data_IF_766680125273
#
_entry.id   IF_766680125273
#
_cell.length_a   1.000
_cell.length_b   1.000
_cell.length_c   1.000
_cell.angle_alpha   90.00
_cell.angle_beta   90.00
_cell.angle_gamma   90.00
#
_symmetry.space_group_name_H-M   'P 1'
#
loop_
_entity.id
_entity.type
_entity.pdbx_description
1 polymer ?
#
# COMPACT_ATOMS: atom_id res chain seq x y z
N UNK A 1 -70.06 -24.15 19.19
CA UNK A 1 -68.25 -23.90 19.33
C UNK A 1 -68.07 -22.94 18.07
N UNK A 2 -67.25 -21.67 18.28
CA UNK A 2 -67.40 -20.88 19.66
C UNK A 2 -66.92 -19.82 19.12
N UNK A 3 -67.08 -18.67 19.27
CA UNK A 3 -66.66 -17.61 18.92
C UNK A 3 -65.18 -16.93 19.43
N UNK A 4 -65.18 -17.49 20.47
CA UNK A 4 -63.73 -17.76 21.50
C UNK A 4 -62.31 -18.64 20.06
N UNK A 5 -62.73 -19.63 19.54
CA UNK A 5 -62.03 -19.84 18.56
C UNK A 5 -61.52 -19.58 17.74
N UNK A 6 -62.22 -18.88 16.94
CA UNK A 6 -62.07 -17.39 16.09
C UNK A 6 -60.98 -16.43 16.86
N UNK A 7 -61.44 -15.94 18.20
CA UNK A 7 -60.42 -15.07 18.38
C UNK A 7 -59.33 -15.59 18.53
N UNK A 8 -58.40 -16.93 19.06
CA UNK A 8 -57.46 -17.14 19.41
C UNK A 8 -56.88 -17.29 17.88
N UNK A 9 -57.53 -17.86 16.94
CA UNK A 9 -56.97 -18.00 15.24
C UNK A 9 -56.51 -16.03 15.22
N UNK A 10 -56.95 -15.51 15.32
CA UNK A 10 -56.89 -13.72 15.25
C UNK A 10 -55.84 -13.69 15.67
N UNK A 11 -55.70 -14.32 17.02
CA UNK A 11 -54.62 -13.27 17.99
C UNK A 11 -53.28 -14.09 17.81
N UNK A 12 -52.95 -15.38 17.39
CA UNK A 12 -52.25 -16.35 16.89
C UNK A 12 -51.76 -15.80 15.73
N UNK A 13 -52.13 -15.10 14.28
CA UNK A 13 -52.08 -15.19 13.15
C UNK A 13 -51.37 -13.36 13.69
N UNK A 14 -52.28 -12.74 14.65
CA UNK A 14 -51.67 -11.45 14.87
C UNK A 14 -50.26 -11.08 15.51
N UNK A 15 -49.79 -11.84 16.20
CA UNK A 15 -48.85 -12.35 16.93
C UNK A 15 -47.58 -13.43 15.86
N UNK A 16 -47.81 -14.40 14.72
CA UNK A 16 -47.33 -14.38 13.99
C UNK A 16 -46.71 -13.39 12.83
N UNK A 17 -47.81 -12.76 12.64
CA UNK A 17 -47.32 -11.60 11.32
C UNK A 17 -46.36 -10.71 11.99
N UNK A 18 -46.68 -10.41 14.05
CA UNK A 18 -45.65 -9.24 14.56
C UNK A 18 -44.10 -10.18 14.32
N UNK A 19 -43.97 -10.96 14.83
CA UNK A 19 -42.98 -11.97 14.88
C UNK A 19 -42.44 -11.54 13.35
N UNK A 20 -43.02 -12.08 12.20
CA UNK A 20 -42.18 -12.11 10.99
C UNK A 20 -41.91 -11.02 10.70
N UNK A 21 -42.39 -9.83 10.95
CA UNK A 21 -42.47 -8.40 10.84
C UNK A 21 -41.01 -7.89 11.24
N UNK A 22 -41.04 -8.77 12.45
CA UNK A 22 -39.67 -8.10 13.07
C UNK A 22 -38.78 -8.79 13.05
N UNK A 23 -38.61 -10.17 12.24
CA UNK A 23 -37.61 -11.18 11.84
C UNK A 23 -37.49 -10.29 10.77
N UNK A 24 -38.15 -10.00 9.29
CA UNK A 24 -37.94 -9.40 8.70
C UNK A 24 -36.93 -8.00 8.26
N UNK A 25 -37.33 -7.21 9.41
CA UNK A 25 -37.01 -5.77 9.57
C UNK A 25 -35.39 -6.36 10.17
N UNK A 26 -35.08 -6.98 11.28
CA UNK A 26 -33.80 -7.74 12.23
C UNK A 26 -32.79 -8.34 10.43
N UNK A 27 -33.41 -8.80 9.56
CA UNK A 27 -32.66 -9.24 8.61
C UNK A 27 -32.32 -8.40 7.57
N UNK A 28 -33.18 -7.46 7.56
CA UNK A 28 -32.82 -6.41 6.59
C UNK A 28 -31.56 -5.47 6.95
N UNK A 29 -31.92 -4.86 8.64
CA UNK A 29 -30.69 -4.18 9.21
C UNK A 29 -29.51 -5.06 9.43
N UNK A 30 -29.58 -6.50 9.16
CA UNK A 30 -28.19 -6.83 9.57
C UNK A 30 -27.42 -6.97 7.85
N UNK A 31 -28.20 -7.08 6.53
CA UNK A 31 -27.69 -6.93 5.81
C UNK A 31 -26.83 -5.57 5.28
N UNK A 32 -27.72 -4.60 6.12
CA UNK A 32 -26.68 -3.09 5.73
C UNK A 32 -25.90 -3.56 6.63
N UNK A 33 -25.91 -3.47 7.55
CA UNK A 33 -24.39 -3.93 8.26
C UNK A 33 -23.39 -4.37 8.07
N UNK A 34 -23.50 -5.51 7.32
CA UNK A 34 -22.60 -6.25 6.44
C UNK A 34 -22.18 -5.50 5.52
N UNK A 35 -23.28 -4.97 4.51
CA UNK A 35 -22.48 -4.22 3.43
C UNK A 35 -21.66 -3.14 3.59
N UNK A 36 -21.87 -2.68 5.36
CA UNK A 36 -21.00 -1.43 5.65
C UNK A 36 -19.92 -1.84 5.87
N UNK A 37 -19.47 -3.39 6.47
CA UNK A 37 -18.32 -3.59 6.81
C UNK A 37 -18.00 -4.24 5.33
N UNK A 38 -17.85 -5.05 4.31
CA UNK A 38 -17.49 -4.92 3.44
C UNK A 38 -16.66 -3.98 2.74
N UNK A 39 -17.88 -2.67 2.58
CA UNK A 39 -17.51 -1.23 1.81
C UNK A 39 -16.06 -0.66 2.78
N UNK A 40 -15.82 -0.87 4.39
CA UNK A 40 -15.12 -0.17 5.00
C UNK A 40 -13.91 -1.29 4.48
N UNK A 41 -13.62 -2.58 4.36
CA UNK A 41 -12.80 -3.10 3.85
C UNK A 41 -12.33 -2.66 2.99
N UNK A 42 -13.39 -2.53 2.02
CA UNK A 42 -13.06 -2.36 0.83
C UNK A 42 -12.48 -0.78 0.50
N UNK A 43 -12.16 -0.09 1.26
CA UNK A 43 -12.09 1.49 1.34
C UNK A 43 -12.98 2.86 0.37
N UNK A 44 -14.21 1.94 -0.33
CA UNK A 44 -15.47 2.21 -0.79
C UNK A 44 -16.30 2.77 0.27
N UNK A 45 -16.64 3.95 0.26
CA UNK A 45 -17.59 4.11 1.90
C UNK A 45 -18.56 4.90 0.74
N UNK A 46 -19.42 4.06 -0.36
CA UNK A 46 -20.50 4.97 -1.69
C UNK A 46 -21.75 4.23 -1.28
N UNK A 47 -21.80 4.19 0.25
CA UNK A 47 -23.22 4.33 0.87
C UNK A 47 -23.89 5.86 1.66
N UNK A 48 -24.95 5.51 1.40
CA UNK A 48 -25.98 7.34 1.35
C UNK A 48 -27.67 6.25 2.15
N UNK A 49 -27.81 6.29 3.63
CA UNK A 49 -28.89 5.71 3.88
C UNK A 49 -29.84 6.77 3.90
N UNK A 50 -31.32 6.82 3.77
CA UNK A 50 -32.38 7.89 3.73
C UNK A 50 -32.62 7.64 5.60
N UNK A 51 -32.42 8.64 6.06
CA UNK A 51 -32.22 8.71 7.29
C UNK A 51 -33.79 8.86 8.50
N UNK A 52 -34.72 7.97 7.62
CA UNK A 52 -35.61 7.51 8.50
C UNK A 52 -35.56 6.21 9.63
N UNK A 53 -34.37 5.77 10.13
CA UNK A 53 -34.56 5.45 11.36
C UNK A 53 -33.30 5.71 12.48
N UNK A 54 -33.25 5.48 13.02
CA UNK A 54 -31.92 6.27 14.19
C UNK A 54 -30.69 4.95 13.85
N UNK A 55 -30.81 3.57 13.12
CA UNK A 55 -29.91 2.68 12.72
C UNK A 55 -29.13 3.56 11.68
N UNK A 56 -30.00 4.40 10.17
CA UNK A 56 -29.27 4.74 9.05
C UNK A 56 -28.65 5.97 9.19
N UNK A 57 -29.37 6.69 10.16
CA UNK A 57 -28.60 8.09 10.71
C UNK A 57 -27.37 7.83 11.72
N UNK A 58 -26.92 6.80 12.22
CA UNK A 58 -25.62 6.39 13.08
C UNK A 58 -25.21 5.90 11.80
N UNK A 59 -25.24 5.00 10.94
CA UNK A 59 -24.40 4.76 10.11
C UNK A 59 -24.03 5.81 8.98
N UNK A 60 -24.85 6.96 8.87
CA UNK A 60 -24.54 7.30 8.06
C UNK A 60 -23.31 8.66 9.08
N UNK A 61 -23.65 8.78 9.98
CA UNK A 61 -22.56 9.74 10.95
C UNK A 61 -20.87 8.55 11.06
N UNK A 62 -21.02 7.45 11.22
CA UNK A 62 -20.03 6.73 11.15
C UNK A 62 -19.22 6.96 9.37
N UNK A 63 -20.01 6.84 8.19
CA UNK A 63 -19.64 7.02 7.32
C UNK A 63 -18.90 8.64 7.04
N UNK A 64 -19.45 9.31 7.68
CA UNK A 64 -18.86 11.24 7.57
C UNK A 64 -17.71 10.65 8.90
N UNK A 65 -17.68 10.29 9.94
CA UNK A 65 -16.45 10.11 10.73
C UNK A 65 -15.22 9.64 10.11
N UNK A 66 -15.58 8.34 9.09
CA UNK A 66 -14.72 7.48 8.04
C UNK A 66 -13.66 8.73 7.01
N UNK A 67 -14.65 9.31 6.28
CA UNK A 67 -14.64 10.19 5.02
C UNK A 67 -13.49 11.25 5.50
N UNK A 68 -14.30 12.16 6.95
CA UNK A 68 -13.22 13.33 7.71
C UNK A 68 -12.11 12.32 8.30
N UNK A 69 -11.97 11.21 8.52
CA UNK A 69 -10.37 10.97 9.39
C UNK A 69 -9.76 10.49 8.05
N UNK A 70 -9.98 10.05 6.67
CA UNK A 70 -9.42 10.04 5.33
C UNK A 70 -9.34 11.00 4.80
N UNK A 71 -9.65 12.53 4.87
CA UNK A 71 -9.48 13.48 4.42
C UNK A 71 -7.93 14.17 5.04
N UNK A 72 -7.86 13.87 6.59
CA UNK A 72 -7.61 14.77 7.39
C UNK A 72 -5.78 13.83 7.14
N UNK A 73 -6.28 12.11 7.07
CA UNK A 73 -4.38 11.79 7.28
C UNK A 73 -4.45 11.90 5.53
N UNK A 74 -4.98 12.43 3.98
CA UNK A 74 -4.65 12.52 3.43
C UNK A 74 -4.12 14.04 3.41
N UNK A 75 -4.65 14.76 4.36
CA UNK A 75 -4.25 16.34 4.33
C UNK A 75 -2.89 16.05 4.75
N UNK A 76 -2.55 15.39 6.13
CA UNK A 76 -1.19 15.01 6.86
C UNK A 76 -0.19 14.51 5.66
N UNK A 77 -0.46 13.81 4.96
CA UNK A 77 0.22 12.48 4.12
C UNK A 77 0.89 13.38 3.12
N UNK A 78 0.05 14.85 2.97
CA UNK A 78 0.78 15.79 1.56
C UNK A 78 1.48 16.71 2.31
N UNK A 79 1.04 16.94 3.62
CA UNK A 79 2.00 18.16 4.18
C UNK A 79 3.13 17.77 4.68
N UNK A 80 3.22 16.69 4.95
CA UNK A 80 4.50 15.99 4.89
C UNK A 80 5.45 15.48 3.55
N UNK A 81 4.54 14.95 2.95
CA UNK A 81 5.24 14.92 1.64
C UNK A 81 5.96 16.44 1.28
N UNK A 82 4.93 17.65 1.73
CA UNK A 82 6.18 18.62 0.96
C UNK A 82 7.20 19.02 2.04
N UNK A 83 6.99 18.70 3.05
CA UNK A 83 7.51 19.19 3.93
C UNK A 83 8.89 18.54 3.48
N UNK A 84 9.03 17.19 3.57
CA UNK A 84 10.02 16.31 2.95
C UNK A 84 10.96 16.92 1.68
N UNK A 85 10.12 17.34 0.76
CA UNK A 85 10.32 17.44 -0.93
C UNK A 85 11.08 18.96 -0.49
N UNK A 86 10.11 19.86 0.04
CA UNK A 86 11.25 21.35 0.28
C UNK A 86 12.37 21.03 1.15
N UNK A 87 12.75 20.49 2.22
CA UNK A 87 13.91 19.82 2.60
C UNK A 87 14.81 19.44 1.57
N UNK A 88 14.61 18.65 0.83
CA UNK A 88 15.39 17.68 0.03
C UNK A 88 15.73 18.64 -1.66
N UNK A 89 14.55 19.27 -1.76
CA UNK A 89 14.93 20.52 -2.93
C UNK A 89 16.64 21.67 -2.02
N UNK A 90 15.77 22.09 -1.15
CA UNK A 90 17.02 23.03 -0.45
C UNK A 90 18.61 22.14 0.25
N UNK A 91 18.28 20.98 0.39
CA UNK A 91 19.62 20.52 0.86
C UNK A 91 20.58 20.28 -0.65
N UNK A 92 19.73 20.42 -1.79
CA UNK A 92 20.51 19.75 -2.91
C UNK A 92 20.53 21.49 -4.21
N UNK A 93 19.57 22.76 -3.85
CA UNK A 93 20.04 23.65 -4.46
C UNK A 93 20.81 24.59 -3.55
N UNK A 94 20.44 24.84 -2.23
CA UNK A 94 22.10 25.53 -1.72
C UNK A 94 22.89 25.29 -1.57
N UNK A 95 23.80 24.20 -1.88
CA UNK A 95 25.29 23.66 -2.24
C UNK A 95 25.83 24.58 -3.74
N UNK A 96 24.76 24.28 -4.47
CA UNK A 96 24.92 25.03 -5.78
C UNK A 96 24.97 25.97 -5.72
N UNK A 97 24.02 26.87 -5.16
CA UNK A 97 23.89 28.26 -5.16
C UNK A 97 25.66 28.97 -4.26
N UNK A 98 25.36 28.41 -3.07
CA UNK A 98 26.77 28.85 -2.43
C UNK A 98 28.32 28.77 -3.17
N UNK A 99 28.21 27.78 -3.52
CA UNK A 99 29.67 27.53 -4.36
C UNK A 99 29.81 28.64 -5.58
N UNK A 100 28.39 28.37 -6.31
CA UNK A 100 28.56 29.42 -7.54
C UNK A 100 28.81 30.75 -7.38
N UNK A 101 28.18 31.15 -6.12
CA UNK A 101 28.23 32.36 -5.34
C UNK A 101 30.29 32.60 -4.74
N UNK A 102 30.25 31.17 -4.55
CA UNK A 102 31.97 31.95 -3.88
C UNK A 102 32.90 31.59 -4.64
N UNK A 103 32.38 30.55 -5.56
CA UNK A 103 33.75 30.77 -6.75
C UNK A 103 33.82 32.21 -7.81
N UNK A 104 32.45 32.83 -7.99
CA UNK A 104 32.03 34.02 -8.63
C UNK A 104 33.14 35.16 -7.99
N UNK A 105 33.28 35.30 -7.03
CA UNK A 105 33.66 35.98 -5.88
C UNK A 105 35.55 35.98 -5.15
N UNK A 106 35.77 34.96 -5.42
CA UNK A 106 37.06 34.21 -4.77
C UNK A 106 37.84 33.74 -5.80
N UNK A 107 39.04 34.35 -6.33
CA UNK A 107 39.56 33.57 -7.56
C UNK A 107 40.79 32.78 -6.90
N UNK A 108 41.07 32.81 -5.80
CA UNK A 108 41.83 31.52 -5.28
C UNK A 108 41.12 29.85 -4.60
N UNK A 109 39.82 30.31 -4.75
CA UNK A 109 38.84 28.90 -4.42
C UNK A 109 39.67 27.90 -5.47
N UNK A 110 39.40 26.63 -5.29
CA UNK A 110 39.85 25.12 -6.13
C UNK A 110 38.05 25.18 -6.66
N UNK A 111 38.34 25.95 -8.54
CA UNK A 111 37.32 25.67 -8.98
C UNK A 111 36.87 24.75 -9.55
N UNK A 112 37.75 23.57 -9.61
CA UNK A 112 37.84 22.11 -10.00
C UNK A 112 36.54 21.17 -9.05
N UNK A 113 37.20 21.06 -7.90
CA UNK A 113 36.37 20.94 -6.36
C UNK A 113 34.88 21.72 -5.88
N UNK A 114 35.25 23.02 -6.34
CA UNK A 114 33.61 23.41 -6.25
C UNK A 114 32.42 22.93 -7.88
N UNK A 115 33.34 22.95 -8.58
CA UNK A 115 32.92 22.76 -9.89
C UNK A 115 31.88 20.88 -9.71
N UNK A 116 32.90 20.15 -9.19
CA UNK A 116 32.58 18.90 -8.96
C UNK A 116 31.37 18.51 -8.12
N UNK A 117 31.29 19.61 -6.93
CA UNK A 117 30.10 19.45 -5.87
C UNK A 117 28.99 20.58 -6.45
N UNK A 118 29.18 20.88 -7.37
CA UNK A 118 27.71 21.65 -8.19
C UNK A 118 27.45 20.63 -8.79
N UNK A 119 28.20 19.73 -9.81
CA UNK A 119 27.97 18.49 -10.76
C UNK A 119 26.83 17.68 -9.82
N UNK A 120 27.80 17.00 -8.62
CA UNK A 120 26.98 16.01 -8.30
C UNK A 120 25.87 16.43 -7.32
N UNK A 121 25.71 17.58 -6.97
CA UNK A 121 24.28 17.97 -6.35
C UNK A 121 23.55 18.30 -7.29
N UNK A 122 23.45 18.63 -8.90
CA UNK A 122 23.03 18.86 -9.61
C UNK A 122 22.42 17.47 -10.28
N UNK A 123 22.99 16.20 -10.37
CA UNK A 123 22.39 15.12 -11.26
C UNK A 123 21.57 14.47 -9.38
N UNK A 124 21.95 14.86 -8.40
CA UNK A 124 21.31 14.46 -7.11
C UNK A 124 19.79 15.06 -6.98
N UNK A 125 19.33 16.13 -7.21
CA UNK A 125 18.50 16.97 -8.09
C UNK A 125 17.79 16.30 -9.24
N UNK A 126 18.26 16.15 -10.30
CA UNK A 126 17.58 15.90 -11.22
C UNK A 126 17.21 14.05 -10.82
N UNK A 127 17.87 13.18 -10.33
CA UNK A 127 17.55 11.94 -9.65
C UNK A 127 16.15 12.18 -8.49
N UNK A 128 16.32 13.07 -7.57
CA UNK A 128 14.81 13.58 -7.13
C UNK A 128 13.87 13.88 -7.99
N UNK A 129 14.18 14.80 -8.83
CA UNK A 129 12.69 15.20 -9.86
C UNK A 129 12.51 13.70 -10.61
N UNK A 130 13.49 12.69 -11.12
CA UNK A 130 12.68 11.85 -12.30
C UNK A 130 11.78 10.58 -10.70
N UNK A 131 12.21 10.59 -9.51
CA UNK A 131 11.47 9.86 -8.43
C UNK A 131 10.59 10.79 -8.22
N UNK A 132 10.33 11.78 -8.39
CA UNK A 132 8.83 12.67 -8.14
C UNK A 132 7.92 12.10 -8.88
N UNK A 133 8.37 12.27 -10.39
CA UNK A 133 7.91 12.16 -11.75
C UNK A 133 7.30 10.41 -11.53
N UNK A 134 8.29 9.75 -10.90
CA UNK A 134 7.70 8.50 -10.82
C UNK A 134 6.74 8.24 -9.91
N UNK A 135 6.71 8.76 -8.78
CA UNK A 135 5.59 8.66 -7.84
C UNK A 135 4.47 9.36 -8.32
N UNK A 136 4.12 10.65 -9.04
CA UNK A 136 2.83 10.87 -9.34
C UNK A 136 2.57 10.85 -10.48
N UNK A 137 3.20 9.64 -11.20
CA UNK A 137 2.71 8.93 -12.97
C UNK A 137 2.52 7.82 -12.65
N UNK A 138 2.69 6.82 -11.70
CA UNK A 138 1.96 5.69 -11.86
C UNK A 138 0.27 5.34 -12.73
N UNK A 139 0.95 5.15 -13.93
CA UNK A 139 0.07 4.55 -14.76
C UNK A 139 -1.01 3.82 -14.50
N UNK A 140 -2.38 3.92 -15.41
CA UNK A 140 -3.06 2.82 -14.96
C UNK A 140 -3.14 1.83 -15.80
N UNK A 141 -3.07 0.41 -14.69
CA UNK A 141 -2.87 -1.04 -15.00
C UNK A 141 -3.63 -1.34 -16.23
N UNK A 142 -2.82 -1.69 -16.98
CA UNK A 142 -3.36 -2.69 -18.26
C UNK A 142 -3.63 -4.00 -17.93
N UNK A 143 -4.43 -4.30 -16.98
CA UNK A 143 -4.56 -5.84 -16.47
C UNK A 143 -5.16 -6.97 -17.41
N UNK A 144 -4.74 -7.95 -17.23
CA UNK A 144 -4.98 -9.31 -17.90
C UNK A 144 -4.70 -10.39 -16.60
N UNK A 145 -5.24 -11.28 -17.31
CA UNK A 145 -5.29 -12.66 -16.95
C UNK A 145 -4.01 -13.22 -16.20
N UNK A 146 -3.01 -13.63 -15.41
CA UNK A 146 -1.22 -13.76 -15.10
C UNK A 146 -1.64 -15.05 -14.30
N UNK A 147 -0.60 -15.85 -14.42
CA UNK A 147 -0.60 -16.90 -13.58
C UNK A 147 0.78 -16.98 -12.22
N UNK A 148 0.75 -16.85 -10.85
CA UNK A 148 1.28 -16.70 -10.19
C UNK A 148 2.63 -17.21 -10.37
N UNK A 149 2.62 -18.18 -11.05
CA UNK A 149 3.78 -19.10 -11.01
C UNK A 149 4.79 -18.96 -12.44
N UNK A 150 4.34 -18.30 -13.30
CA UNK A 150 4.70 -17.69 -14.64
C UNK A 150 5.70 -16.49 -14.11
N UNK A 151 4.67 -15.34 -13.28
CA UNK A 151 4.84 -14.16 -12.97
C UNK A 151 5.88 -13.90 -11.81
N UNK A 152 6.05 -15.10 -11.07
CA UNK A 152 7.21 -15.30 -10.25
C UNK A 152 8.90 -15.58 -10.70
N UNK A 153 8.63 -16.71 -11.72
CA UNK A 153 9.69 -17.13 -12.33
C UNK A 153 10.55 -16.29 -13.17
N UNK A 154 9.59 -15.42 -13.82
CA UNK A 154 9.99 -14.09 -14.23
C UNK A 154 10.58 -12.84 -13.43
N UNK A 155 10.30 -13.09 -12.37
CA UNK A 155 10.69 -12.16 -11.23
C UNK A 155 12.20 -12.68 -10.63
N UNK A 156 12.28 -13.80 -10.74
CA UNK A 156 13.37 -14.69 -10.33
C UNK A 156 14.62 -14.32 -11.47
N UNK A 157 14.15 -14.70 -12.33
CA UNK A 157 15.17 -14.29 -13.68
C UNK A 157 15.64 -13.13 -13.50
N UNK A 158 14.72 -11.72 -13.32
CA UNK A 158 14.98 -10.65 -13.72
C UNK A 158 15.68 -10.18 -12.48
N UNK A 159 15.83 -11.44 -11.41
CA UNK A 159 16.95 -10.84 -10.74
C UNK A 159 18.18 -11.28 -10.21
N UNK A 160 18.52 -12.86 -10.60
CA UNK A 160 19.72 -13.43 -10.60
C UNK A 160 20.77 -13.06 -10.80
N UNK A 161 20.82 -12.11 -11.51
CA UNK A 161 22.52 -11.56 -11.73
C UNK A 161 22.75 -10.56 -10.66
N UNK A 162 21.52 -9.33 -10.25
CA UNK A 162 21.50 -8.35 -8.91
C UNK A 162 21.76 -9.55 -7.51
N UNK A 163 20.89 -10.43 -7.61
CA UNK A 163 21.29 -11.44 -6.56
C UNK A 163 22.41 -11.63 -6.34
N UNK A 164 22.72 -12.26 -6.96
CA UNK A 164 23.93 -13.10 -7.69
C UNK A 164 25.52 -12.50 -6.91
N UNK A 165 25.22 -11.09 -7.61
CA UNK A 165 26.05 -9.91 -7.22
C UNK A 165 26.53 -9.44 -6.02
N UNK A 166 25.65 -9.18 -4.95
CA UNK A 166 25.27 -9.49 -3.79
C UNK A 166 25.13 -10.40 -2.70
N UNK A 167 25.25 -11.62 -3.19
CA UNK A 167 26.01 -13.05 -2.35
C UNK A 167 24.21 -13.48 -1.63
N UNK A 168 22.92 -12.69 -2.65
CA UNK A 168 21.44 -13.18 -1.65
C UNK A 168 21.22 -14.54 -2.81
N UNK A 169 20.34 -15.47 -1.79
CA UNK A 169 19.63 -16.66 -2.64
C UNK A 169 18.18 -16.04 -2.49
N UNK A 170 17.99 -16.33 -3.66
CA UNK A 170 16.17 -15.81 -4.17
C UNK A 170 15.84 -17.05 -4.55
N UNK A 171 14.61 -17.51 -3.81
CA UNK A 171 13.47 -18.36 -3.98
C UNK A 171 12.15 -18.39 -3.99
N UNK A 172 11.44 -19.69 -4.35
CA UNK A 172 10.35 -19.22 -4.77
C UNK A 172 9.62 -20.95 -4.47
N UNK A 173 8.26 -20.42 -3.28
CA UNK A 173 7.98 -21.70 -3.29
C UNK A 173 6.36 -21.52 -3.40
N UNK A 174 5.77 -22.55 -3.68
CA UNK A 174 4.54 -21.98 -4.75
C UNK A 174 3.32 -23.49 -3.33
N UNK A 175 2.35 -22.59 -2.35
CA UNK A 175 2.05 -23.08 -1.74
C UNK A 175 0.36 -23.74 -1.88
N UNK A 176 0.20 -22.92 -3.26
CA UNK A 176 -1.21 -23.25 -3.76
C UNK A 176 -0.37 -23.30 -5.48
N UNK A 177 -1.19 -24.33 -6.06
CA UNK A 177 -0.90 -24.83 -7.55
C UNK A 177 -1.84 -23.96 -8.18
N UNK A 178 -1.72 -23.35 -9.35
CA UNK A 178 -2.73 -22.95 -10.52
C UNK A 178 -3.58 -21.47 -9.89
N UNK A 179 -2.58 -20.90 -9.18
CA UNK A 179 -2.75 -19.42 -8.70
C UNK A 179 -3.01 -18.30 -10.08
N UNK A 180 -4.27 -17.30 -9.88
CA UNK A 180 -4.17 -16.98 -11.23
C UNK A 180 -4.61 -15.41 -10.47
N UNK A 181 -3.88 -14.12 -10.84
CA UNK A 181 -4.05 -13.42 -10.39
C UNK A 181 -4.71 -12.13 -11.93
N UNK A 182 -5.70 -11.12 -11.80
CA UNK A 182 -5.68 -10.04 -12.42
C UNK A 182 -4.86 -9.04 -12.92
N UNK A 183 -4.15 -8.71 -13.54
CA UNK A 183 -2.83 -7.84 -12.77
C UNK A 183 -2.39 -7.16 -14.27
N UNK A 184 -1.51 -5.80 -14.06
CA UNK A 184 -0.66 -5.96 -15.32
C UNK A 184 0.54 -6.22 -14.67
N UNK A 185 1.33 -6.90 -15.23
CA UNK A 185 2.37 -7.79 -15.37
C UNK A 185 3.61 -6.87 -14.88
N UNK A 186 3.68 -6.15 -15.44
CA UNK A 186 4.98 -4.94 -15.74
C UNK A 186 5.01 -4.19 -14.36
N UNK A 187 3.88 -3.49 -13.86
CA UNK A 187 3.29 -2.93 -12.93
C UNK A 187 3.88 -3.78 -11.54
N UNK A 188 3.46 -5.42 -11.41
CA UNK A 188 3.43 -6.23 -10.08
C UNK A 188 5.21 -6.92 -10.60
N UNK A 189 5.68 -6.75 -11.34
CA UNK A 189 7.46 -6.93 -11.61
C UNK A 189 8.00 -5.78 -10.84
N UNK A 190 7.61 -4.67 -11.27
CA UNK A 190 8.27 -3.24 -10.21
C UNK A 190 7.43 -3.42 -8.76
N UNK A 191 6.84 -3.79 -8.34
CA UNK A 191 6.67 -4.24 -6.86
C UNK A 191 7.76 -5.31 -6.21
N UNK A 192 7.81 -6.00 -7.00
CA UNK A 192 9.13 -7.21 -6.71
C UNK A 192 10.24 -6.88 -6.22
N UNK A 193 10.66 -5.78 -7.42
CA UNK A 193 11.65 -5.24 -7.98
C UNK A 193 11.85 -4.67 -6.75
N UNK A 194 11.30 -3.81 -6.35
CA UNK A 194 11.20 -2.88 -5.19
C UNK A 194 11.32 -3.31 -3.96
N UNK A 195 10.87 -4.52 -3.43
CA UNK A 195 11.34 -5.29 -2.05
C UNK A 195 12.27 -6.46 -2.00
N UNK A 196 12.60 -6.43 -3.08
CA UNK A 196 14.26 -7.63 -3.62
C UNK A 196 15.04 -6.40 -3.02
N UNK A 197 14.75 -5.42 -4.02
CA UNK A 197 16.39 -4.30 -4.01
C UNK A 197 15.99 -3.49 -2.39
N UNK A 198 15.08 -3.26 -1.52
CA UNK A 198 15.25 -3.37 -0.48
C UNK A 198 15.61 -4.34 0.63
N UNK A 199 15.38 -5.80 0.63
CA UNK A 199 15.91 -6.60 0.93
C UNK A 199 17.30 -6.92 0.68
N UNK A 200 17.52 -6.48 0.02
CA UNK A 200 19.44 -6.27 -0.30
C UNK A 200 20.16 -5.43 -0.13
N UNK A 201 19.31 -4.32 0.16
CA UNK A 201 19.81 -2.60 1.02
C UNK A 201 19.72 -3.14 2.53
N UNK A 202 19.07 -3.80 3.46
CA UNK A 202 18.60 -4.57 4.42
C UNK A 202 20.01 -5.38 4.55
N UNK A 203 21.06 -5.91 3.84
CA UNK A 203 22.10 -6.31 3.76
C UNK A 203 21.49 -8.14 4.13
N UNK A 204 20.31 -8.37 3.35
CA UNK A 204 19.60 -9.57 3.46
C UNK A 204 20.89 -10.75 2.89
N UNK A 205 20.77 -12.09 3.24
CA UNK A 205 21.72 -13.47 2.27
C UNK A 205 20.34 -14.41 1.86
N UNK A 206 19.42 -14.06 2.33
CA UNK A 206 18.09 -15.12 1.93
C UNK A 206 16.76 -14.23 1.54
N UNK A 207 16.18 -13.93 0.62
CA UNK A 207 14.75 -13.96 -0.09
C UNK A 207 14.11 -15.08 -0.38
N UNK A 208 12.98 -15.37 0.43
CA UNK A 208 12.15 -16.10 0.37
C UNK A 208 10.87 -15.61 -0.88
N UNK A 209 10.27 -15.82 -1.32
CA UNK A 209 8.96 -15.69 -1.91
C UNK A 209 7.90 -16.96 -2.24
N UNK A 210 6.70 -16.76 -1.25
CA UNK A 210 5.41 -17.55 -1.38
C UNK A 210 4.33 -17.30 -1.92
N UNK A 211 3.38 -17.88 -2.61
CA UNK A 211 2.17 -17.91 -2.80
C UNK A 211 1.13 -18.79 -1.69
N UNK A 212 -0.11 -18.17 -1.87
CA UNK A 212 -0.97 -18.83 -0.82
C UNK A 212 -2.60 -18.22 -1.06
N UNK A 213 -3.85 -19.13 -0.82
CA UNK A 213 -5.00 -18.52 -1.00
C UNK A 213 -5.15 -18.26 0.87
N UNK A 214 -5.59 -17.35 0.95
CA UNK A 214 -5.74 -16.62 2.29
C UNK A 214 -7.50 -17.28 2.30
N UNK A 215 -8.03 -17.04 3.82
CA UNK A 215 -9.23 -17.59 4.45
C UNK A 215 -10.62 -16.75 3.54
N UNK A 216 -10.25 -16.10 3.06
CA UNK A 216 -11.10 -15.43 2.23
C UNK A 216 -10.88 -14.89 0.75
N UNK A 217 -10.41 -16.19 0.47
CA UNK A 217 -9.96 -16.62 -1.13
C UNK A 217 -9.48 -15.27 -1.82
N UNK A 218 -8.05 -14.73 -1.05
CA UNK A 218 -7.70 -13.77 -1.92
C UNK A 218 -6.13 -14.35 -2.24
N UNK A 219 -5.61 -13.87 -3.38
CA UNK A 219 -4.49 -14.22 -3.51
C UNK A 219 -3.27 -13.36 -2.30
N UNK A 220 -2.49 -14.15 -1.71
CA UNK A 220 -1.47 -13.18 -1.37
C UNK A 220 -0.15 -13.95 -1.36
N UNK A 221 0.90 -13.02 -1.92
CA UNK A 221 2.15 -13.61 -1.76
C UNK A 221 3.31 -12.75 -1.30
N UNK A 222 3.50 -13.37 -0.48
CA UNK A 222 4.72 -13.00 0.62
C UNK A 222 6.06 -12.53 -0.08
N UNK A 223 6.65 -11.81 0.62
CA UNK A 223 8.09 -11.54 0.01
C UNK A 223 8.73 -10.95 1.52
N UNK A 224 9.70 -12.48 2.04
CA UNK A 224 10.57 -12.57 3.37
C UNK A 224 12.11 -12.56 2.78
N UNK A 225 12.47 -11.89 3.65
CA UNK A 225 14.14 -11.59 3.74
C UNK A 225 14.43 -11.26 5.49
N UNK A 226 15.62 -12.06 5.41
CA UNK A 226 16.84 -12.19 6.70
C UNK A 226 17.02 -10.98 6.93
N UNK A 227 16.98 -9.82 6.04
CA UNK A 227 17.99 -8.52 6.80
C UNK A 227 18.21 -7.85 8.11
N UNK A 228 18.43 -6.71 7.95
CA UNK A 228 18.30 -6.14 9.11
C UNK A 228 16.78 -5.45 9.49
N UNK A 229 16.06 -5.62 10.45
CA UNK A 229 14.72 -5.20 10.71
C UNK A 229 14.47 -3.87 10.87
N UNK A 230 13.29 -3.44 10.21
CA UNK A 230 12.86 -2.14 10.26
C UNK A 230 12.62 -1.63 11.69
N UNK A 231 13.15 -0.45 12.41
CA UNK A 231 12.38 -0.55 13.40
C UNK A 231 11.71 -0.01 13.41
N UNK A 232 10.20 -0.01 14.86
CA UNK A 232 9.68 -0.01 15.27
C UNK A 232 8.94 1.37 15.08
N UNK A 233 9.85 2.23 15.23
CA UNK A 233 9.44 3.75 15.25
C UNK A 233 9.39 4.34 13.83
N UNK A 234 9.72 3.65 12.49
CA UNK A 234 9.99 3.67 11.15
C UNK A 234 8.53 3.02 10.44
N UNK A 235 7.92 1.93 10.94
CA UNK A 235 7.06 0.83 10.43
C UNK A 235 5.94 2.05 9.68
N UNK A 236 5.17 2.95 10.52
CA UNK A 236 4.20 3.90 10.03
C UNK A 236 4.72 4.95 8.93
N UNK A 237 6.53 4.92 8.76
CA UNK A 237 6.71 6.01 7.47
C UNK A 237 6.89 5.18 6.46
N UNK A 238 7.23 3.98 6.34
CA UNK A 238 7.80 3.33 5.69
C UNK A 238 7.39 3.48 4.15
N UNK A 239 6.10 3.58 4.39
CA UNK A 239 5.29 4.05 2.97
C UNK A 239 5.32 5.33 2.62
N UNK A 240 5.49 6.28 3.46
CA UNK A 240 5.39 7.96 3.04
C UNK A 240 6.54 7.74 1.84
N UNK A 241 5.86 8.58 0.94
CA UNK A 241 6.85 8.69 0.44
C UNK A 241 8.22 9.85 0.14
N UNK A 242 9.28 9.43 -0.17
CA UNK A 242 10.51 9.97 -0.06
C UNK A 242 10.84 9.46 1.68
N UNK A 243 10.37 8.96 1.99
CA UNK A 243 11.24 8.72 3.55
C UNK A 243 12.23 7.55 3.37
N UNK A 244 13.47 7.78 3.53
CA UNK A 244 14.28 6.82 3.85
C UNK A 244 15.58 6.90 5.09
N UNK A 245 16.18 6.16 5.37
CA UNK A 245 17.34 6.14 5.86
C UNK A 245 18.54 5.34 5.42
N UNK A 246 18.36 5.07 4.19
CA UNK A 246 19.57 4.58 3.36
C UNK A 246 20.31 5.71 2.23
N UNK A 247 20.97 5.55 2.56
CA UNK A 247 22.15 6.38 1.26
C UNK A 247 22.89 5.23 0.30
N UNK A 248 22.66 5.33 -1.20
CA UNK A 248 21.59 6.23 -1.66
C UNK A 248 20.60 5.22 -1.69
N UNK A 249 19.39 6.13 -1.67
CA UNK A 249 17.84 5.86 -1.88
C UNK A 249 16.77 7.03 -2.49
N UNK A 250 16.21 6.85 -2.67
CA UNK A 250 15.13 8.08 -2.76
C UNK A 250 13.69 8.12 -2.54
N UNK A 251 13.62 6.84 -1.19
CA UNK A 251 12.78 6.94 -0.56
C UNK A 251 10.72 6.81 -0.99
N UNK A 252 11.05 6.53 -2.28
CA UNK A 252 9.81 5.92 -2.84
C UNK A 252 9.39 4.44 -3.42
N UNK A 253 9.75 4.10 -3.35
CA UNK A 253 9.78 2.49 -3.81
C UNK A 253 8.96 1.71 -3.19
N UNK A 254 8.87 1.86 -1.64
CA UNK A 254 7.37 1.31 -1.25
C UNK A 254 5.95 1.92 -1.82
N UNK A 255 6.35 3.29 -1.37
CA UNK A 255 5.25 3.67 -1.56
C UNK A 255 4.73 3.66 -2.92
N UNK A 256 5.67 3.72 -4.14
CA UNK A 256 4.94 3.14 -5.33
C UNK A 256 4.42 1.92 -5.84
N UNK A 257 4.98 0.85 -4.76
CA UNK A 257 4.61 -0.51 -4.68
C UNK A 257 3.29 -0.16 -4.33
N UNK A 258 3.09 0.33 -3.31
CA UNK A 258 1.74 0.64 -2.26
C UNK A 258 0.74 1.21 -3.39
N UNK A 259 0.72 2.36 -4.08
CA UNK A 259 0.14 2.97 -5.32
C UNK A 259 -0.29 2.19 -6.68
N UNK A 260 0.86 1.25 -6.70
CA UNK A 260 0.43 0.31 -7.81
C UNK A 260 -0.44 -0.83 -7.33
N UNK A 261 0.11 -1.54 -5.90
CA UNK A 261 -1.04 -2.26 -5.56
C UNK A 261 -2.42 -1.84 -5.45
N UNK A 262 -2.74 -0.50 -4.73
CA UNK A 262 -4.18 0.00 -4.81
C UNK A 262 -4.55 0.31 -6.17
N UNK A 263 -3.99 0.68 -6.70
CA UNK A 263 -4.69 0.75 -8.40
C UNK A 263 -5.09 -0.65 -9.29
N UNK A 264 -4.51 -1.76 -8.28
CA UNK A 264 -4.87 -3.22 -8.85
C UNK A 264 -6.00 -3.60 -7.51
N UNK A 265 -6.37 -3.02 -7.11
CA UNK A 265 -7.41 -3.18 -6.13
C UNK A 265 -7.18 -4.36 -4.91
N UNK A 266 -5.95 -3.73 -4.83
CA UNK A 266 -4.86 -5.12 -4.05
C UNK A 266 -4.15 -4.01 -2.60
N UNK A 267 -3.12 -4.98 -2.25
CA UNK A 267 -2.66 -4.12 -1.03
C UNK A 267 -1.37 -4.53 -0.89
N UNK A 268 -0.55 -3.82 -0.04
CA UNK A 268 1.05 -3.75 0.02
C UNK A 268 1.38 -3.57 1.55
N UNK A 269 1.51 -4.51 2.31
CA UNK A 269 1.48 -4.13 3.85
C UNK A 269 3.07 -4.62 4.54
N UNK A 270 3.73 -4.49 5.44
CA UNK A 270 4.59 -5.08 6.49
C UNK A 270 3.24 -6.36 7.23
N UNK A 271 3.52 -7.00 7.48
CA UNK A 271 3.44 -8.37 7.78
C UNK A 271 4.08 -8.33 9.42
N UNK A 272 5.55 -8.07 9.47
CA UNK A 272 6.08 -8.51 9.93
C UNK A 272 7.87 -7.91 10.19
N UNK A 273 8.16 -7.33 11.15
CA UNK A 273 9.27 -7.07 10.79
C UNK A 273 10.54 -6.97 12.28
N UNK A 274 11.22 -8.50 12.75
CA UNK A 274 11.73 -8.35 13.50
C UNK A 274 13.39 -9.16 13.71
N UNK A 275 14.18 -9.48 14.85
CA UNK A 275 15.64 -9.97 14.06
C UNK A 275 15.79 -11.54 13.27
N UNK A 276 14.55 -11.88 13.09
CA UNK A 276 14.57 -13.05 12.16
C UNK A 276 14.03 -12.76 11.19
N UNK A 277 13.48 -12.10 10.72
CA UNK A 277 12.78 -11.70 9.64
C UNK A 277 12.14 -10.63 8.88
N UNK A 278 12.07 -10.16 7.87
CA UNK A 278 10.92 -8.92 7.38
C UNK A 278 10.44 -9.10 6.77
N UNK A 279 8.89 -9.35 6.65
CA UNK A 279 8.35 -9.97 5.50
C UNK A 279 6.78 -9.02 5.10
N UNK A 280 6.71 -8.88 3.87
CA UNK A 280 5.38 -8.35 2.95
C UNK A 280 4.66 -8.80 2.72
N UNK A 281 3.66 -8.66 2.57
CA UNK A 281 2.19 -8.88 1.79
C UNK A 281 1.73 -8.22 0.83
N UNK A 282 2.08 -8.68 -0.49
CA UNK A 282 1.08 -8.70 -1.83
C UNK A 282 0.18 -8.96 -1.70
N UNK A 283 -1.39 -8.31 -1.87
CA UNK A 283 -2.46 -9.43 -1.71
C UNK A 283 -3.19 -8.58 -3.25
N UNK A 284 -3.79 -10.13 -3.58
CA UNK A 284 -4.93 -9.34 -4.51
C UNK A 284 -6.38 -9.73 -4.23
N UNK A 285 -7.23 -8.55 -4.60
CA UNK A 285 -8.55 -9.10 -4.09
C UNK A 285 -9.22 -9.91 -5.42
#
# INVERSE_FOLDING_TARGET
MSTWIWILIIVAAAIISALVTAWLVKRHDNRKIAYIIDSIDDDVLNFRFRENTKLNRTLNRVRSVFERRRAINEEASWSKLFRVMTHEIMNTVAPIASLSDALSKDENLDVKAGLETISASSKDLIRFVESYRSFTKVAQPVRKAVMVNELIDRVLRLNEANCADHGVTLTYTAKTDDLLVYADEGQIIQVFNNLIKNAIQAEANSIRISAELNKDDQTVIYVTNNGKPIPLRQIDEIFVPFYTTKQPGSGIGLSVSRQIMTKHNGNLTLVQSDSTMTKFAIIFK
#
